data_IF_381591309240
#
_entry.id   IF_381591309240
#
_cell.length_a   1.000
_cell.length_b   1.000
_cell.length_c   1.000
_cell.angle_alpha   90.00
_cell.angle_beta   90.00
_cell.angle_gamma   90.00
#
_symmetry.space_group_name_H-M   'P 1'
#
loop_
_entity.id
_entity.type
_entity.pdbx_description
1 polymer ?
#
# COMPACT_ATOMS: atom_id res chain seq x y z
N UNK A 1 27.83 -13.92 -14.42
CA UNK A 1 27.15 -14.08 -13.27
C UNK A 1 25.99 -14.94 -13.29
N UNK A 2 26.43 -15.55 -11.74
CA UNK A 2 25.87 -17.27 -11.50
C UNK A 2 24.54 -16.76 -11.22
N UNK A 3 23.41 -17.48 -11.85
CA UNK A 3 22.17 -17.81 -11.05
C UNK A 3 22.72 -19.19 -10.22
N UNK A 4 22.55 -17.93 -8.98
CA UNK A 4 22.36 -19.17 -8.00
C UNK A 4 20.36 -19.77 -8.10
N UNK A 5 20.58 -20.86 -8.54
CA UNK A 5 18.57 -21.24 -8.39
C UNK A 5 18.29 -21.64 -6.69
N UNK A 6 18.02 -20.78 -5.82
CA UNK A 6 17.34 -20.62 -4.61
C UNK A 6 16.19 -21.83 -5.09
N UNK A 7 15.74 -22.59 -3.96
CA UNK A 7 14.40 -23.47 -3.81
C UNK A 7 13.38 -21.96 -3.90
N UNK A 8 11.98 -22.71 -4.23
CA UNK A 8 10.95 -21.68 -3.77
C UNK A 8 10.81 -21.69 -2.33
N UNK A 9 11.48 -22.66 -0.90
CA UNK A 9 11.38 -22.68 0.17
C UNK A 9 12.30 -21.64 0.95
N UNK A 10 13.64 -21.61 0.30
CA UNK A 10 14.78 -20.64 0.31
C UNK A 10 14.04 -19.15 -0.12
N UNK A 11 13.38 -19.04 -0.90
CA UNK A 11 12.57 -17.72 -1.61
C UNK A 11 11.74 -16.86 -1.25
N UNK A 12 10.78 -18.21 -0.78
CA UNK A 12 8.90 -17.58 0.04
C UNK A 12 8.68 -18.68 1.21
N UNK A 13 9.84 -18.96 1.52
CA UNK A 13 9.15 -19.61 2.96
C UNK A 13 7.88 -20.86 2.16
N UNK A 14 7.88 -21.46 1.64
CA UNK A 14 7.11 -22.41 0.83
C UNK A 14 7.55 -23.50 -0.33
N UNK A 15 6.83 -24.81 -0.38
CA UNK A 15 7.02 -25.58 -1.40
C UNK A 15 6.97 -25.16 -2.73
N UNK A 16 5.87 -24.58 -2.98
CA UNK A 16 4.96 -24.78 -4.14
C UNK A 16 4.24 -22.94 -4.01
N UNK A 17 4.36 -22.51 -5.36
CA UNK A 17 4.12 -20.82 -5.21
C UNK A 17 2.21 -20.99 -4.80
N UNK A 18 1.47 -21.91 -5.05
CA UNK A 18 0.28 -21.78 -5.42
C UNK A 18 -0.11 -22.85 -3.46
N UNK A 19 0.52 -23.21 -2.68
CA UNK A 19 0.50 -23.65 -1.33
C UNK A 19 -0.93 -22.87 -0.58
N UNK A 20 -2.15 -22.76 -0.89
CA UNK A 20 -2.71 -22.25 -0.28
C UNK A 20 -3.08 -22.56 1.21
N UNK A 21 -2.55 -23.36 1.42
CA UNK A 21 -2.65 -23.76 3.22
C UNK A 21 -1.59 -22.89 3.63
N UNK A 22 -0.54 -23.10 2.85
CA UNK A 22 0.73 -22.55 3.76
C UNK A 22 0.58 -21.00 3.72
N UNK A 23 -0.18 -20.38 2.46
CA UNK A 23 -0.17 -19.13 2.72
C UNK A 23 -1.39 -18.45 3.33
N UNK A 24 -2.65 -19.37 3.78
CA UNK A 24 -3.33 -18.91 4.63
C UNK A 24 -3.09 -19.15 6.67
N UNK A 25 -2.03 -19.97 6.28
CA UNK A 25 -1.61 -20.39 7.81
C UNK A 25 -0.53 -19.27 7.99
N UNK A 26 -0.25 -18.46 7.39
CA UNK A 26 0.52 -16.31 7.70
C UNK A 26 -0.63 -16.19 7.90
N UNK A 27 -0.06 -15.38 9.27
CA UNK A 27 -1.07 -14.36 10.21
C UNK A 27 -0.49 -13.98 11.30
N UNK A 28 -0.70 -12.47 11.06
CA UNK A 28 -0.41 -11.32 12.45
C UNK A 28 -0.12 -11.98 13.29
N UNK A 29 1.23 -11.91 13.94
CA UNK A 29 2.13 -12.45 14.77
C UNK A 29 1.79 -11.51 16.23
N UNK A 30 2.22 -10.36 15.77
CA UNK A 30 1.81 -9.06 16.88
C UNK A 30 1.20 -7.80 16.28
N UNK A 31 -0.34 -7.89 16.49
CA UNK A 31 -1.31 -7.14 16.26
C UNK A 31 -1.23 -5.61 16.98
N UNK A 32 -0.88 -5.58 17.92
CA UNK A 32 -0.83 -4.67 18.88
C UNK A 32 0.82 -4.03 18.47
N UNK A 33 1.54 -4.14 17.17
CA UNK A 33 2.59 -3.79 17.01
C UNK A 33 2.51 -2.60 16.45
N UNK A 34 3.34 -1.15 17.42
CA UNK A 34 3.08 -0.04 17.08
C UNK A 34 4.04 0.29 16.23
N UNK A 35 5.95 -0.23 16.17
CA UNK A 35 6.79 -0.11 15.62
C UNK A 35 6.88 -1.28 15.09
N UNK A 36 7.50 -1.66 13.94
CA UNK A 36 8.08 -2.89 12.93
C UNK A 36 9.34 -1.99 12.29
N UNK A 37 10.23 -2.86 12.32
CA UNK A 37 12.04 -2.58 12.16
C UNK A 37 11.96 -3.55 11.30
N UNK A 38 12.19 -2.69 10.07
CA UNK A 38 12.89 -3.92 8.44
C UNK A 38 14.16 -3.03 8.19
N UNK A 39 15.46 -3.65 8.12
CA UNK A 39 17.10 -3.20 8.07
C UNK A 39 16.65 -2.71 6.23
N UNK A 40 17.54 -1.26 6.19
CA UNK A 40 17.45 -1.23 5.03
C UNK A 40 19.31 -1.32 4.34
N UNK A 41 18.91 -2.14 3.56
CA UNK A 41 20.57 -3.05 3.41
C UNK A 41 21.20 -2.19 1.72
N UNK A 42 20.93 -0.97 2.25
CA UNK A 42 21.91 -0.19 0.85
C UNK A 42 22.35 1.01 1.02
N UNK A 43 23.47 1.51 0.50
CA UNK A 43 24.17 2.25 0.56
C UNK A 43 23.37 3.85 -0.03
N UNK A 44 24.02 4.64 1.02
CA UNK A 44 23.87 5.94 0.81
C UNK A 44 24.66 6.42 -0.41
N UNK A 45 24.07 7.06 -1.56
CA UNK A 45 24.65 7.80 -2.59
C UNK A 45 24.09 8.76 -3.12
N UNK A 46 25.92 10.00 -2.89
CA UNK A 46 25.60 11.42 -3.33
C UNK A 46 26.31 11.13 -4.61
N UNK A 47 25.84 12.18 -5.72
CA UNK A 47 25.97 12.58 -6.94
C UNK A 47 25.85 14.19 -7.02
N UNK A 48 26.77 13.95 -7.73
CA UNK A 48 27.73 15.70 -7.93
C UNK A 48 27.46 15.98 -9.19
N UNK A 49 26.77 15.22 -9.95
CA UNK A 49 26.82 15.75 -11.75
C UNK A 49 25.42 15.84 -11.62
N UNK A 50 25.26 17.11 -11.93
CA UNK A 50 23.78 18.07 -12.31
C UNK A 50 23.85 18.32 -13.45
N UNK A 51 24.22 17.59 -14.24
CA UNK A 51 23.83 17.99 -15.42
C UNK A 51 22.30 17.52 -16.22
N UNK A 52 21.45 16.92 -15.58
CA UNK A 52 20.34 17.09 -16.14
C UNK A 52 20.04 16.11 -16.90
N UNK A 53 20.78 14.91 -17.36
CA UNK A 53 20.75 14.12 -18.28
C UNK A 53 19.52 13.03 -18.77
N UNK A 54 18.38 13.62 -17.79
CA UNK A 54 16.92 12.55 -18.04
C UNK A 54 16.07 13.34 -17.92
N UNK A 55 15.89 14.23 -19.11
CA UNK A 55 15.03 15.02 -19.70
C UNK A 55 13.31 14.66 -19.39
N UNK A 56 12.98 13.46 -18.87
CA UNK A 56 11.53 12.72 -19.07
C UNK A 56 11.56 12.77 -17.27
N UNK A 57 12.08 12.49 -16.54
CA UNK A 57 12.50 12.56 -15.49
C UNK A 57 12.34 14.02 -14.81
N UNK A 58 13.11 14.91 -15.66
CA UNK A 58 12.81 16.42 -15.28
C UNK A 58 11.02 16.84 -15.35
N UNK A 59 10.66 16.53 -16.99
CA UNK A 59 9.34 17.26 -17.03
C UNK A 59 8.55 16.48 -16.22
N UNK A 60 8.08 14.87 -15.40
CA UNK A 60 7.37 14.05 -14.14
C UNK A 60 7.86 15.27 -13.16
N UNK A 61 9.01 15.65 -13.05
CA UNK A 61 9.46 16.25 -11.32
C UNK A 61 8.70 18.07 -11.49
N UNK A 62 8.87 18.36 -13.13
CA UNK A 62 7.95 19.55 -13.07
C UNK A 62 6.68 20.09 -13.01
N UNK A 63 5.86 18.79 -13.28
CA UNK A 63 4.59 18.87 -13.26
C UNK A 63 4.31 17.90 -11.99
N UNK A 64 5.26 17.43 -11.20
CA UNK A 64 4.81 17.38 -9.87
C UNK A 64 5.37 18.28 -8.63
N UNK A 65 5.74 19.37 -9.17
CA UNK A 65 5.79 20.66 -8.04
C UNK A 65 4.79 21.25 -8.80
N UNK A 66 4.15 21.63 -9.48
CA UNK A 66 2.68 22.27 -9.85
C UNK A 66 1.49 21.64 -9.51
N UNK A 67 1.65 20.23 -9.20
CA UNK A 67 0.37 19.28 -8.96
C UNK A 67 0.32 19.23 -7.64
N UNK A 68 0.85 19.65 -6.68
CA UNK A 68 1.18 19.30 -5.24
C UNK A 68 -0.46 20.03 -4.63
N UNK A 69 -1.12 19.08 -4.40
CA UNK A 69 -2.94 19.64 -2.99
C UNK A 69 -2.06 19.72 -1.60
N UNK A 70 -3.27 19.93 -1.01
CA UNK A 70 -2.81 20.19 0.40
C UNK A 70 -4.26 19.40 1.15
N UNK A 71 -3.78 18.25 2.15
CA UNK A 71 -5.02 17.29 2.68
C UNK A 71 -5.53 18.18 3.23
N UNK A 72 -5.41 18.94 4.02
CA UNK A 72 -6.04 19.61 5.29
C UNK A 72 -6.79 20.84 4.80
N UNK A 73 -6.77 21.37 3.67
CA UNK A 73 -7.05 23.17 2.97
C UNK A 73 -8.00 22.65 1.59
N UNK A 74 -7.40 21.88 0.81
CA UNK A 74 -7.93 21.18 -0.40
C UNK A 74 -9.54 20.66 -0.25
N UNK A 75 -9.44 19.77 0.76
CA UNK A 75 -10.75 19.02 0.91
C UNK A 75 -11.52 19.62 2.48
N UNK A 76 -13.03 19.67 2.08
CA UNK A 76 -13.94 19.81 3.49
C UNK A 76 -14.01 18.79 3.76
N UNK A 77 -13.26 18.50 5.26
CA UNK A 77 -13.22 17.79 6.36
C UNK A 77 -14.80 18.10 6.72
N UNK A 78 -15.37 19.13 6.55
CA UNK A 78 -16.62 19.42 7.48
C UNK A 78 -17.52 18.26 6.64
N UNK A 79 -17.52 18.18 6.00
CA UNK A 79 -18.85 17.07 5.16
C UNK A 79 -19.10 16.06 5.58
N UNK A 80 -19.81 15.24 6.11
CA UNK A 80 -20.35 14.00 6.79
C UNK A 80 -20.29 12.96 5.93
N UNK A 81 -19.71 11.78 6.34
CA UNK A 81 -20.06 10.37 5.18
C UNK A 81 -20.72 9.78 5.77
N UNK A 82 -21.86 8.89 5.01
CA UNK A 82 -22.73 8.30 5.60
C UNK A 82 -22.47 7.14 4.63
N UNK A 83 -21.39 6.30 5.64
CA UNK A 83 -20.85 5.23 5.01
C UNK A 83 -21.76 3.97 4.74
N UNK A 84 -22.84 3.87 5.81
CA UNK A 84 -23.95 2.46 5.26
C UNK A 84 -24.75 2.99 3.78
N UNK A 85 -25.02 4.52 3.82
CA UNK A 85 -25.71 4.59 2.32
C UNK A 85 -24.59 3.97 1.60
N UNK A 86 -23.44 4.73 1.27
CA UNK A 86 -22.67 4.14 0.54
C UNK A 86 -22.27 2.69 0.26
N UNK A 87 -21.97 2.08 1.18
CA UNK A 87 -22.16 0.72 1.27
C UNK A 87 -23.12 0.49 0.11
N UNK A 88 -24.79 0.28 0.62
CA UNK A 88 -25.85 0.07 0.34
C UNK A 88 -26.16 -0.14 -1.00
N UNK A 89 -25.65 1.67 -1.89
CA UNK A 89 -25.13 2.01 -2.84
C UNK A 89 -24.21 1.06 -3.73
N UNK A 90 -23.06 0.84 -3.69
CA UNK A 90 -22.06 -0.16 -3.86
C UNK A 90 -22.63 -1.37 -4.07
N UNK A 91 -22.82 -1.49 -2.88
CA UNK A 91 -23.81 -3.40 -3.31
C UNK A 91 -24.62 -3.25 -4.28
N UNK A 92 -25.88 -2.38 -4.41
CA UNK A 92 -26.38 -2.58 -5.30
C UNK A 92 -26.14 -2.79 -7.11
N UNK A 93 -24.91 -1.61 -7.10
CA UNK A 93 -24.41 -1.15 -8.08
C UNK A 93 -23.27 -2.25 -8.78
N UNK A 94 -22.56 -2.82 -7.61
CA UNK A 94 -21.12 -3.31 -8.36
C UNK A 94 -21.64 -4.90 -7.53
N UNK A 95 -22.28 -4.74 -6.91
CA UNK A 95 -22.52 -6.28 -5.94
C UNK A 95 -21.54 -6.31 -4.52
N UNK A 96 -21.82 -7.30 -3.55
CA UNK A 96 -20.87 -6.90 -2.16
C UNK A 96 -20.22 -8.05 -2.56
N UNK A 97 -19.52 -8.81 -3.82
CA UNK A 97 -18.22 -9.89 -3.61
C UNK A 97 -18.73 -11.19 -3.41
N UNK A 98 -19.99 -11.40 -2.92
CA UNK A 98 -20.56 -12.71 -2.33
C UNK A 98 -21.62 -13.07 -2.88
N UNK A 99 -21.91 -14.07 -3.29
CA UNK A 99 -23.19 -14.19 -3.62
C UNK A 99 -24.03 -15.02 -3.00
N UNK A 100 -25.54 -15.30 -1.80
CA UNK A 100 -26.13 -15.10 -0.61
C UNK A 100 -25.98 -16.58 -0.88
N UNK A 101 -26.50 -16.88 -2.23
CA UNK A 101 -27.30 -18.21 -2.35
C UNK A 101 -25.47 -19.25 -2.42
N UNK A 102 -24.29 -18.67 -2.63
CA UNK A 102 -23.28 -19.86 -2.58
C UNK A 102 -23.29 -19.78 -0.80
N UNK A 103 -23.51 -19.05 -0.15
CA UNK A 103 -22.98 -19.46 1.42
C UNK A 103 -24.28 -20.06 2.46
N UNK A 104 -25.58 -20.33 1.70
CA UNK A 104 -26.73 -20.54 2.33
C UNK A 104 -26.62 -21.96 2.93
N UNK A 105 -25.81 -22.97 3.01
CA UNK A 105 -25.44 -23.72 3.89
C UNK A 105 -24.09 -23.80 4.80
N UNK A 106 -24.27 -22.86 4.72
CA UNK A 106 -22.87 -22.53 6.24
C UNK A 106 -23.48 -21.73 7.28
N UNK A 107 -22.00 -21.13 8.04
CA UNK A 107 -22.55 -20.01 8.87
C UNK A 107 -22.62 -18.76 8.59
N UNK A 108 -22.66 -18.69 7.60
CA UNK A 108 -22.77 -17.06 6.83
C UNK A 108 -24.33 -17.19 6.20
N UNK A 109 -24.74 -18.47 6.17
CA UNK A 109 -25.78 -18.11 5.03
C UNK A 109 -27.47 -17.75 5.96
N UNK A 110 -26.97 -17.64 7.38
CA UNK A 110 -28.30 -16.98 8.33
C UNK A 110 -27.92 -15.68 8.64
N UNK A 111 -26.81 -15.05 7.83
CA UNK A 111 -27.04 -13.40 7.88
C UNK A 111 -27.93 -12.96 7.08
N UNK A 112 -28.90 -11.67 7.70
CA UNK A 112 -29.84 -10.58 6.86
C UNK A 112 -29.02 -10.05 6.85
N UNK A 113 -29.90 -8.77 6.19
CA UNK A 113 -29.40 -7.26 5.58
C UNK A 113 -28.37 -6.80 6.61
N UNK A 114 -28.18 -6.76 7.37
CA UNK A 114 -27.98 -5.80 8.58
C UNK A 114 -26.58 -6.53 9.10
N UNK A 115 -25.95 -7.91 8.94
CA UNK A 115 -24.81 -8.46 9.19
C UNK A 115 -24.31 -8.32 7.81
N UNK A 116 -24.64 -8.12 6.68
CA UNK A 116 -24.14 -7.97 5.29
C UNK A 116 -23.24 -6.60 5.41
N UNK A 117 -24.63 -5.62 5.77
CA UNK A 117 -24.18 -4.20 5.65
C UNK A 117 -22.89 -3.77 6.70
N UNK A 118 -22.81 -4.53 7.86
CA UNK A 118 -21.47 -4.18 8.97
C UNK A 118 -20.68 -4.90 8.41
N UNK A 119 -20.77 -5.81 7.53
CA UNK A 119 -19.35 -6.43 6.93
C UNK A 119 -19.21 -5.66 6.14
N UNK A 120 -19.88 -5.06 5.19
CA UNK A 120 -19.55 -4.04 4.12
C UNK A 120 -18.93 -2.77 4.44
N UNK A 121 -19.11 -2.66 5.81
CA UNK A 121 -18.48 -1.58 6.11
C UNK A 121 -17.46 -1.31 6.77
N UNK A 122 -17.08 -2.88 7.70
CA UNK A 122 -15.87 -3.01 8.66
C UNK A 122 -14.80 -3.38 6.84
N UNK A 123 -15.31 -3.91 5.85
CA UNK A 123 -14.30 -4.39 4.84
C UNK A 123 -13.93 -3.27 3.95
N UNK A 124 -14.79 -2.07 4.22
CA UNK A 124 -14.91 -0.80 3.79
C UNK A 124 -13.29 -0.46 4.48
N UNK A 125 -13.61 0.08 5.57
CA UNK A 125 -12.32 0.54 6.79
C UNK A 125 -11.41 -0.59 6.91
N UNK A 126 -11.68 -2.08 6.42
CA UNK A 126 -10.16 -2.70 6.59
C UNK A 126 -9.27 -2.45 4.80
N UNK A 127 -10.39 -2.75 4.06
CA UNK A 127 -9.34 -1.78 2.70
C UNK A 127 -9.03 -0.65 3.00
N UNK A 128 -9.31 0.77 3.45
CA UNK A 128 -8.62 1.58 3.29
C UNK A 128 -8.08 2.25 4.46
N UNK A 129 -7.55 1.02 5.78
CA UNK A 129 -6.54 0.78 6.52
C UNK A 129 -5.22 0.17 5.45
N UNK A 130 -5.68 -0.89 4.87
CA UNK A 130 -4.47 -1.57 3.98
C UNK A 130 -3.89 -0.43 2.93
N UNK A 131 -4.64 0.61 2.48
CA UNK A 131 -4.26 1.47 1.73
C UNK A 131 -3.06 2.79 2.51
N UNK A 132 -3.82 2.95 3.75
CA UNK A 132 -2.91 3.66 4.42
C UNK A 132 -1.25 2.94 4.44
N UNK A 133 -1.43 1.42 5.25
CA UNK A 133 -0.01 1.16 5.23
C UNK A 133 0.65 0.88 4.05
N UNK A 134 0.05 0.71 2.74
CA UNK A 134 1.00 0.23 1.56
C UNK A 134 1.10 1.84 1.01
N UNK A 135 0.54 3.24 1.21
CA UNK A 135 0.70 4.44 1.31
C UNK A 135 2.12 4.57 1.81
N UNK A 136 2.49 4.27 3.39
CA UNK A 136 3.53 4.16 4.27
C UNK A 136 4.84 3.49 3.86
N UNK A 137 4.23 2.30 3.27
CA UNK A 137 5.42 1.82 2.86
C UNK A 137 5.68 2.45 1.34
N UNK A 138 5.27 2.78 0.45
CA UNK A 138 5.49 3.47 -0.68
C UNK A 138 6.51 5.00 -0.47
N UNK A 139 5.77 5.63 0.84
CA UNK A 139 6.43 7.17 1.63
C UNK A 139 8.15 6.36 1.49
N UNK A 140 8.40 5.26 2.38
CA UNK A 140 9.35 4.45 3.02
C UNK A 140 10.55 3.92 1.90
N UNK A 141 9.88 3.24 0.67
CA UNK A 141 10.44 3.06 -0.54
C UNK A 141 11.25 4.50 -1.64
N UNK A 142 10.30 5.19 -1.39
CA UNK A 142 10.52 6.56 -2.28
C UNK A 142 11.57 7.14 -1.58
N UNK A 143 11.68 7.63 0.01
CA UNK A 143 12.78 7.61 0.31
C UNK A 143 14.22 7.02 0.37
N UNK A 144 14.23 5.63 0.51
CA UNK A 144 14.91 4.78 0.23
C UNK A 144 15.79 5.45 -1.71
N UNK A 145 14.61 5.22 -2.35
CA UNK A 145 15.12 5.63 -4.03
C UNK A 145 16.05 7.00 -3.90
N UNK A 146 15.22 7.96 -3.12
CA UNK A 146 15.97 9.34 -3.37
C UNK A 146 17.48 9.47 -2.63
N UNK A 147 17.83 8.13 -1.77
CA UNK A 147 18.95 8.26 -1.23
C UNK A 147 20.16 7.21 -2.32
N UNK A 148 19.52 6.15 -2.73
CA UNK A 148 20.18 5.10 -3.33
C UNK A 148 20.41 5.20 -4.93
N UNK A 149 19.40 5.99 -5.34
CA UNK A 149 19.70 6.17 -7.24
C UNK A 149 20.59 7.04 -7.23
N UNK A 150 21.58 6.67 -8.24
CA UNK A 150 22.98 7.17 -8.46
C UNK A 150 22.60 8.62 -9.58
N UNK A 151 21.22 9.25 -9.96
CA UNK A 151 21.36 10.15 -11.17
C UNK A 151 20.58 11.11 -10.09
N UNK A 152 21.24 12.73 -10.39
CA UNK A 152 20.26 13.96 -9.50
C UNK A 152 19.17 13.78 -9.94
N UNK A 153 18.60 14.24 -10.87
CA UNK A 153 17.37 14.15 -11.81
C UNK A 153 16.31 13.22 -11.18
N UNK A 154 16.58 11.52 -10.97
CA UNK A 154 15.69 10.72 -10.35
C UNK A 154 15.57 11.04 -8.80
N UNK A 155 16.43 11.78 -8.13
CA UNK A 155 16.78 11.95 -6.71
C UNK A 155 15.33 13.30 -7.04
N UNK A 156 15.31 14.05 -7.38
CA UNK A 156 15.10 14.97 -7.43
C UNK A 156 12.65 14.92 -7.57
N UNK A 157 13.06 14.14 -8.28
CA UNK A 157 12.06 13.53 -9.03
C UNK A 157 11.17 12.27 -7.65
N UNK A 158 12.38 11.69 -7.17
CA UNK A 158 11.43 10.46 -6.61
C UNK A 158 11.26 11.96 -4.82
N UNK A 159 11.85 12.83 -4.95
CA UNK A 159 11.64 13.31 -3.69
C UNK A 159 10.41 14.23 -3.76
N UNK A 160 9.65 14.62 -5.09
CA UNK A 160 8.21 14.73 -5.28
C UNK A 160 7.39 13.67 -4.97
N UNK A 161 7.60 12.35 -5.23
CA UNK A 161 7.00 11.36 -4.70
C UNK A 161 7.06 11.43 -3.55
N UNK A 162 8.09 11.37 -2.80
CA UNK A 162 8.05 11.32 -0.81
C UNK A 162 7.05 12.44 -0.51
N UNK A 163 7.01 13.25 -0.96
CA UNK A 163 5.88 14.68 -0.34
C UNK A 163 4.35 14.31 -1.09
N UNK A 164 4.00 13.81 -2.14
CA UNK A 164 2.65 12.55 -2.21
C UNK A 164 2.37 11.99 -1.45
N UNK A 165 3.18 10.89 -1.55
CA UNK A 165 3.03 10.14 -0.38
C UNK A 165 2.66 10.05 1.20
N UNK A 166 3.46 11.06 1.64
CA UNK A 166 3.60 11.86 3.02
C UNK A 166 1.93 12.56 3.05
N UNK A 167 1.37 12.80 2.06
CA UNK A 167 0.01 13.59 1.75
C UNK A 167 -1.02 12.57 2.01
N UNK A 168 -0.56 11.63 0.93
CA UNK A 168 -1.51 10.24 1.02
C UNK A 168 -1.64 9.57 2.29
N UNK A 169 -0.80 9.09 3.00
CA UNK A 169 -0.99 8.89 4.81
C UNK A 169 -1.43 9.86 5.33
N UNK A 170 -1.12 11.20 5.50
CA UNK A 170 -1.99 11.85 6.23
C UNK A 170 -3.54 12.02 5.92
N UNK A 171 -3.88 11.82 4.68
CA UNK A 171 -5.42 12.07 4.18
C UNK A 171 -6.57 10.42 4.80
N UNK A 172 -5.78 9.25 4.43
CA UNK A 172 -5.62 8.39 5.14
C UNK A 172 -6.20 7.90 6.29
N UNK A 173 -4.83 8.05 7.26
CA UNK A 173 -4.79 8.08 8.43
C UNK A 173 -5.84 9.04 8.99
N UNK A 174 -6.45 9.92 9.06
CA UNK A 174 -6.72 11.10 9.47
C UNK A 174 -8.96 10.97 8.67
N UNK A 175 -8.71 10.31 7.61
CA UNK A 175 -10.26 9.92 6.77
C UNK A 175 -10.59 8.89 7.94
N UNK A 176 -9.65 7.32 8.06
CA UNK A 176 -9.73 6.41 9.29
C UNK A 176 -10.39 6.93 10.39
N UNK A 177 -9.25 7.79 11.28
CA UNK A 177 -9.99 8.12 12.17
C UNK A 177 -11.19 9.17 12.55
N UNK A 178 -11.47 10.30 11.60
CA UNK A 178 -12.53 10.92 11.38
C UNK A 178 -13.83 10.36 11.26
N UNK A 179 -13.64 9.94 9.98
CA UNK A 179 -14.75 9.61 9.65
C UNK A 179 -15.36 7.84 9.52
N UNK A 180 -14.73 7.23 9.37
CA UNK A 180 -14.59 5.77 9.98
C UNK A 180 -14.54 4.70 11.02
N UNK A 181 -14.23 5.70 12.22
CA UNK A 181 -14.45 5.87 13.65
C UNK A 181 -12.66 4.56 13.98
N UNK A 182 -12.00 4.70 12.84
CA UNK A 182 -10.54 4.24 13.45
C UNK A 182 -10.27 2.65 12.29
N UNK A 183 -8.88 2.68 12.28
CA UNK A 183 -8.21 1.89 11.58
C UNK A 183 -7.91 0.22 11.75
N UNK A 184 -7.55 -0.34 11.24
CA UNK A 184 -6.58 -2.23 11.17
C UNK A 184 -5.55 -2.04 11.00
N UNK A 185 -5.10 -3.05 11.57
CA UNK A 185 -3.42 -3.42 11.11
C UNK A 185 -3.33 -4.17 9.78
N UNK A 186 -1.92 -3.77 9.71
CA UNK A 186 -1.21 -3.88 8.37
C UNK A 186 -1.36 -5.64 7.97
N UNK A 187 -2.14 -5.97 6.92
CA UNK A 187 -1.93 -7.28 6.08
C UNK A 187 -0.70 -7.73 6.51
N UNK A 188 -0.85 -9.11 7.24
CA UNK A 188 0.57 -9.77 7.25
C UNK A 188 1.08 -10.25 5.47
N UNK A 189 0.60 -10.35 4.66
CA UNK A 189 1.63 -10.24 3.21
C UNK A 189 1.56 -8.74 2.73
N UNK A 190 1.03 -7.85 2.81
CA UNK A 190 1.59 -6.83 2.66
C UNK A 190 2.31 -6.26 3.11
N UNK A 191 2.52 -6.70 4.69
CA UNK A 191 4.04 -6.36 5.55
C UNK A 191 5.16 -6.67 5.12
N UNK A 192 5.40 -8.34 4.81
CA UNK A 192 6.03 -9.15 4.21
C UNK A 192 6.49 -8.55 2.56
N UNK A 193 5.69 -8.11 1.95
CA UNK A 193 6.07 -7.16 0.39
C UNK A 193 6.97 -6.17 0.79
N UNK A 194 6.55 -5.43 1.48
CA UNK A 194 6.85 -4.15 2.26
C UNK A 194 8.51 -4.78 2.45
N UNK A 195 8.51 -5.54 3.28
CA UNK A 195 9.90 -5.61 4.13
C UNK A 195 10.54 -6.33 2.67
N UNK A 196 10.20 -7.03 2.32
CA UNK A 196 11.03 -7.53 1.26
C UNK A 196 11.59 -6.63 0.13
N UNK A 197 10.60 -5.47 -0.29
CA UNK A 197 11.19 -4.30 -0.99
C UNK A 197 12.10 -3.15 -0.47
N UNK A 198 11.83 -3.38 1.05
CA UNK A 198 12.86 -2.39 1.97
C UNK A 198 14.53 -2.86 1.94
N UNK A 199 14.00 -4.21 1.99
CA UNK A 199 15.48 -5.38 2.44
C UNK A 199 16.27 -5.05 1.67
N UNK A 200 15.84 -5.33 0.19
CA UNK A 200 16.76 -5.69 -1.22
C UNK A 200 17.40 -4.60 -1.17
N UNK A 201 19.18 -4.56 -1.52
CA UNK A 201 19.55 -3.21 -1.43
C UNK A 201 20.07 -2.74 -2.56
N UNK A 202 19.18 -3.14 -3.59
CA UNK A 202 19.47 -2.75 -5.13
C UNK A 202 17.89 -1.63 -5.18
N UNK A 203 18.31 -0.28 -5.81
CA UNK A 203 17.32 0.79 -5.88
C UNK A 203 16.11 0.55 -7.42
N UNK A 204 16.26 -0.51 -7.96
CA UNK A 204 15.68 -0.85 -9.08
C UNK A 204 15.11 -1.46 -9.26
N UNK A 205 14.94 -2.45 -7.72
CA UNK A 205 13.96 -2.83 -6.94
C UNK A 205 13.13 -2.60 -5.97
N UNK A 206 13.54 -2.00 -5.36
CA UNK A 206 12.90 -0.89 -4.68
C UNK A 206 11.91 -0.26 -5.07
N UNK A 207 12.24 0.22 -6.96
CA UNK A 207 11.47 1.26 -7.55
C UNK A 207 10.36 0.68 -8.25
N UNK A 208 10.91 -0.46 -8.88
CA UNK A 208 9.66 -1.73 -9.33
C UNK A 208 8.73 -1.98 -8.03
N UNK A 209 8.93 -2.79 -7.19
CA UNK A 209 8.54 -2.83 -5.90
C UNK A 209 7.77 -2.23 -5.67
N UNK A 210 7.73 -0.95 -5.51
CA UNK A 210 7.16 0.56 -5.14
C UNK A 210 6.22 0.59 -6.54
N UNK A 211 6.21 0.65 -7.83
CA UNK A 211 5.90 1.65 -8.68
C UNK A 211 5.00 0.31 -9.18
N UNK A 212 5.20 -1.09 -9.35
CA UNK A 212 4.13 -2.32 -10.00
C UNK A 212 3.62 -2.93 -8.85
N UNK A 213 4.36 -3.21 -7.40
CA UNK A 213 3.47 -3.78 -6.92
C UNK A 213 2.62 -3.09 -5.57
N UNK A 214 3.63 -1.81 -4.53
CA UNK A 214 2.80 -1.28 -4.14
C UNK A 214 1.62 0.18 -4.86
N UNK A 215 2.07 0.72 -5.40
CA UNK A 215 0.93 1.70 -6.21
C UNK A 215 0.14 0.47 -7.49
N UNK A 216 0.77 -0.16 -7.79
CA UNK A 216 -0.35 -1.29 -8.06
C UNK A 216 -1.39 -2.05 -7.52
N UNK A 217 -1.23 -2.24 -6.61
CA UNK A 217 -2.22 -2.97 -5.51
C UNK A 217 -2.76 -2.08 -4.80
N UNK A 218 -2.38 -0.96 -4.15
CA UNK A 218 -3.28 0.42 -3.91
C UNK A 218 -4.76 0.77 -4.92
N UNK A 219 -4.42 0.80 -6.47
CA UNK A 219 -5.01 1.03 -7.30
C UNK A 219 -5.47 -0.19 -7.94
N UNK A 220 -5.45 -1.47 -7.48
CA UNK A 220 -5.97 -2.31 -7.39
C UNK A 220 -7.38 -3.61 -6.66
N UNK A 221 -6.88 -2.75 -5.25
CA UNK A 221 -7.82 -3.16 -3.83
C UNK A 221 -9.11 -2.43 -3.90
#
# INVERSE_FOLDING_TARGET
MSIIDKSNEEMIGRAELNDIEAILAITNTDVDEVEHIVKNNADTLFTWDYSLARPHLRKLYEKAKTGQWNGTTDLDWSIGVDIEKTIAEDAALIGNGMEREMYADTKIGIWGDKEWLEFGIEGRRWQLSQFLHGEQGALICTSKIVETVPWYDAKLYASTQVVDEARHVEVFARYLDEKLGGGYQVNTHLRLLLDDIVNDSRWDMTYLGMQIMVEGLALAA
#
